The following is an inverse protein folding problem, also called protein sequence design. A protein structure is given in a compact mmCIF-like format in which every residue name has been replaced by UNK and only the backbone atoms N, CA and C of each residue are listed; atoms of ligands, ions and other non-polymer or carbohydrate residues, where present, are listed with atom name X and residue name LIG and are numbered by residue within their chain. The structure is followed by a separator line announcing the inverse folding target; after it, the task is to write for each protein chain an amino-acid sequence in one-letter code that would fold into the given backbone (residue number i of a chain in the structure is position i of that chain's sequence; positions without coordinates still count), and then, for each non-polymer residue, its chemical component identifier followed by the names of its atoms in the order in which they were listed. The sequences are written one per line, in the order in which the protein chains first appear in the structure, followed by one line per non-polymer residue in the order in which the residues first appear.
data_IF_209153063188
#
_entry.id   IF_209153063188
#
_cell.length_a   1.000
_cell.length_b   1.000
_cell.length_c   1.000
_cell.angle_alpha   90.00
_cell.angle_beta   90.00
_cell.angle_gamma   90.00
#
_symmetry.space_group_name_H-M   'P 1'
#
loop_
_entity.id
_entity.type
_entity.pdbx_description
1 polymer ?
#
# COMPACT_ATOMS: atom_id res chain seq x y z
N UNK A 1 -20.08 7.15 -29.60
CA UNK A 1 -19.04 7.72 -28.60
C UNK A 1 -19.68 8.46 -27.24
N UNK A 2 -19.03 8.57 -26.24
CA UNK A 2 -20.21 8.90 -24.84
C UNK A 2 -19.69 10.40 -24.96
N UNK A 3 -20.82 10.98 -24.35
CA UNK A 3 -20.85 12.22 -25.22
C UNK A 3 -20.06 13.27 -23.84
N UNK A 4 -20.12 13.04 -22.70
CA UNK A 4 -19.44 13.75 -21.81
C UNK A 4 -18.63 12.63 -20.77
N UNK A 5 -17.36 13.81 -19.67
CA UNK A 5 -16.88 12.86 -18.67
C UNK A 5 -17.82 12.26 -17.34
N UNK A 6 -18.85 13.05 -17.05
CA UNK A 6 -19.94 12.77 -16.20
C UNK A 6 -20.69 11.01 -16.59
N UNK A 7 -20.97 11.26 -17.82
CA UNK A 7 -21.32 10.06 -18.54
C UNK A 7 -20.25 8.75 -18.82
N UNK A 8 -19.21 9.12 -18.53
CA UNK A 8 -17.67 8.17 -18.71
C UNK A 8 -17.64 7.52 -16.78
N UNK A 9 -17.90 8.82 -15.88
CA UNK A 9 -17.56 8.28 -14.91
C UNK A 9 -18.78 7.28 -14.22
N UNK A 10 -20.20 7.85 -15.05
CA UNK A 10 -21.57 6.59 -14.41
C UNK A 10 -20.95 5.17 -14.76
N UNK A 11 -20.97 5.31 -16.13
CA UNK A 11 -20.41 4.13 -17.14
C UNK A 11 -18.87 3.31 -16.18
N UNK A 12 -18.36 3.79 -15.61
CA UNK A 12 -17.37 3.44 -14.94
C UNK A 12 -17.76 3.17 -13.97
N UNK A 13 -18.86 3.61 -12.53
CA UNK A 13 -19.17 3.20 -11.59
C UNK A 13 -20.19 2.32 -11.58
N UNK A 14 -20.93 2.03 -12.62
CA UNK A 14 -22.08 1.07 -12.98
C UNK A 14 -21.78 -0.39 -13.26
N UNK A 15 -20.25 -0.46 -14.34
CA UNK A 15 -19.58 -1.68 -15.08
C UNK A 15 -18.82 -1.84 -14.32
N UNK A 16 -17.80 -1.02 -13.54
CA UNK A 16 -16.66 -1.16 -13.27
C UNK A 16 -15.14 -1.12 -14.36
N UNK A 17 -16.19 -1.00 -15.67
CA UNK A 17 -14.67 -0.78 -16.68
C UNK A 17 -15.24 0.26 -17.53
N UNK A 18 -14.50 0.82 -18.44
CA UNK A 18 -14.55 1.60 -19.57
C UNK A 18 -13.61 1.06 -20.79
N UNK A 19 -13.76 1.92 -22.55
CA UNK A 19 -12.68 1.78 -23.11
C UNK A 19 -11.58 2.10 -22.52
N UNK A 20 -10.93 1.80 -23.06
CA UNK A 20 -9.34 2.47 -23.10
C UNK A 20 -9.35 3.85 -23.86
N UNK A 21 -9.85 3.93 -24.89
CA UNK A 21 -10.06 5.61 -25.40
C UNK A 21 -10.84 6.40 -24.31
N UNK A 22 -12.15 5.77 -24.39
CA UNK A 22 -12.83 6.76 -23.05
C UNK A 22 -11.88 7.09 -22.11
N UNK A 23 -11.58 5.52 -21.33
CA UNK A 23 -10.61 5.82 -20.24
C UNK A 23 -9.40 6.83 -20.48
N UNK A 24 -8.68 6.94 -21.47
CA UNK A 24 -7.41 7.81 -21.72
C UNK A 24 -8.20 9.59 -21.94
N UNK A 25 -9.32 9.84 -22.37
CA UNK A 25 -10.40 10.95 -22.52
C UNK A 25 -10.47 11.33 -21.41
N UNK A 26 -11.43 10.83 -20.26
CA UNK A 26 -11.43 10.90 -19.05
C UNK A 26 -10.68 11.77 -18.65
N UNK A 27 -9.35 10.80 -18.55
CA UNK A 27 -8.00 10.97 -17.49
C UNK A 27 -6.93 12.32 -17.94
N UNK A 28 -7.49 12.82 -19.42
CA UNK A 28 -6.52 13.87 -19.91
C UNK A 28 -7.19 15.08 -19.92
N UNK A 29 -8.76 14.97 -19.91
CA UNK A 29 -10.07 16.30 -20.47
C UNK A 29 -10.97 16.48 -19.36
N UNK A 30 -10.78 16.17 -18.03
CA UNK A 30 -11.46 16.95 -16.69
C UNK A 30 -11.68 18.47 -16.90
N UNK A 31 -12.66 18.76 -16.68
CA UNK A 31 -13.18 20.20 -15.56
C UNK A 31 -13.39 20.07 -14.15
N UNK A 32 -12.99 21.05 -13.82
CA UNK A 32 -12.95 20.97 -12.27
C UNK A 32 -14.01 20.62 -11.42
N UNK A 33 -15.26 20.64 -12.12
CA UNK A 33 -16.88 20.12 -11.64
C UNK A 33 -16.85 18.88 -12.28
N UNK A 34 -16.15 18.10 -13.42
CA UNK A 34 -16.14 17.16 -13.61
C UNK A 34 -14.84 15.83 -12.57
N UNK A 35 -13.87 16.35 -12.15
CA UNK A 35 -13.24 15.98 -10.88
C UNK A 35 -13.78 15.46 -9.76
N UNK A 36 -14.55 17.40 -9.15
CA UNK A 36 -15.23 16.90 -8.12
C UNK A 36 -16.52 15.85 -8.33
N UNK A 37 -17.24 15.97 -9.27
CA UNK A 37 -17.91 14.55 -9.61
C UNK A 37 -17.59 13.15 -9.56
N UNK A 38 -16.18 13.09 -9.83
CA UNK A 38 -15.62 11.84 -10.29
C UNK A 38 -15.17 11.36 -8.20
N UNK A 39 -14.67 12.43 -7.81
CA UNK A 39 -14.40 12.33 -6.18
C UNK A 39 -15.09 11.81 -5.25
N UNK A 40 -17.11 12.58 -5.60
CA UNK A 40 -18.15 12.33 -5.05
C UNK A 40 -18.66 10.93 -5.60
N UNK A 41 -18.18 10.24 -6.68
CA UNK A 41 -19.04 8.93 -7.19
C UNK A 41 -18.35 8.10 -6.37
N UNK A 42 -16.68 7.98 -6.10
CA UNK A 42 -15.77 7.43 -5.78
C UNK A 42 -15.96 6.96 -3.86
N UNK A 43 -16.39 8.32 -3.75
CA UNK A 43 -17.03 8.26 -2.58
C UNK A 43 -17.88 7.89 -1.94
N UNK A 44 -19.34 8.00 -2.85
CA UNK A 44 -19.93 7.20 -2.35
C UNK A 44 -19.97 5.17 -2.52
N UNK A 45 -18.92 4.76 -3.70
CA UNK A 45 -18.67 3.65 -4.00
C UNK A 45 -17.88 3.03 -2.31
N UNK A 46 -17.20 3.98 -2.27
CA UNK A 46 -16.72 3.09 -0.90
C UNK A 46 -17.50 3.38 0.40
N UNK A 47 -18.22 4.58 0.45
CA UNK A 47 -19.17 4.40 2.02
C UNK A 47 -20.23 3.59 1.85
N UNK A 48 -20.88 3.32 0.27
CA UNK A 48 -21.75 1.75 0.40
C UNK A 48 -20.70 0.52 0.79
N UNK A 49 -19.56 0.30 1.00
CA UNK A 49 -19.31 -1.04 1.52
C UNK A 49 -18.20 -0.63 2.74
N UNK A 50 -18.06 0.37 3.14
CA UNK A 50 -17.09 0.32 4.15
C UNK A 50 -17.34 1.55 4.96
N UNK A 51 -18.92 2.40 4.61
CA UNK A 51 -19.43 2.74 5.30
C UNK A 51 -18.35 4.63 5.23
N UNK A 52 -18.09 5.00 6.67
CA UNK A 52 -16.87 6.19 6.79
C UNK A 52 -15.98 5.93 7.60
N UNK A 53 -15.66 4.50 7.62
CA UNK A 53 -14.63 3.37 8.19
C UNK A 53 -13.35 4.15 7.93
N UNK A 54 -12.24 4.59 8.02
CA UNK A 54 -10.72 4.30 8.15
C UNK A 54 -10.27 3.63 8.87
N UNK A 55 -9.59 2.65 7.82
CA UNK A 55 -8.53 1.45 8.66
C UNK A 55 -6.94 1.96 9.20
N UNK A 56 -6.89 2.00 10.00
CA UNK A 56 -5.43 2.07 10.44
C UNK A 56 -4.17 0.87 10.44
N UNK A 57 -3.49 1.24 9.85
CA UNK A 57 -2.44 -0.06 9.65
C UNK A 57 -1.52 0.56 9.88
N UNK A 58 -0.60 0.09 10.87
CA UNK A 58 0.36 0.03 12.43
C UNK A 58 2.02 -0.18 10.95
N UNK A 59 2.70 0.49 10.55
CA UNK A 59 3.96 0.39 10.05
C UNK A 59 5.36 0.37 10.13
N UNK A 60 6.02 -1.25 10.74
CA UNK A 60 6.99 -1.12 11.62
C UNK A 60 7.81 -1.16 10.29
N UNK A 61 8.89 -0.06 9.86
CA UNK A 61 9.69 -0.06 8.92
C UNK A 61 11.21 -0.73 9.37
N UNK A 62 11.50 -1.58 9.21
CA UNK A 62 12.48 -2.61 10.44
C UNK A 62 13.85 -2.65 9.87
N UNK A 63 13.45 -2.51 8.49
CA UNK A 63 15.34 -2.37 8.14
C UNK A 63 15.58 -1.55 7.12
N UNK A 64 16.60 -0.86 6.88
CA UNK A 64 16.51 0.35 5.52
C UNK A 64 17.75 -0.33 4.84
N UNK A 65 18.38 -1.63 5.07
CA UNK A 65 18.83 -2.26 3.72
C UNK A 65 18.26 -2.89 2.75
N UNK A 66 18.98 -2.86 1.72
CA UNK A 66 17.92 -3.41 0.36
C UNK A 66 19.01 -3.80 -0.34
N UNK A 67 18.89 -5.35 -1.02
CA UNK A 67 20.27 -5.80 -2.07
C UNK A 67 19.73 -4.96 -3.45
N UNK A 68 18.57 -4.97 -3.79
CA UNK A 68 18.26 -4.30 -4.71
C UNK A 68 18.76 -2.87 -4.94
N UNK A 69 18.96 -2.39 -6.46
CA UNK A 69 19.11 -0.48 -6.68
C UNK A 69 18.14 -0.07 -7.63
N UNK A 70 17.30 -0.40 -7.60
CA UNK A 70 16.48 0.80 -8.17
C UNK A 70 16.40 2.21 -8.38
N UNK A 71 16.33 2.34 -9.42
CA UNK A 71 16.72 3.92 -9.49
C UNK A 71 16.16 5.28 -9.32
N UNK A 72 14.65 5.10 -8.22
CA UNK A 72 14.07 5.64 -7.71
C UNK A 72 14.27 5.71 -6.38
N UNK A 73 14.52 4.99 -5.47
CA UNK A 73 14.66 4.70 -4.10
C UNK A 73 15.95 4.58 -3.31
N UNK A 74 15.71 5.79 -2.33
CA UNK A 74 16.78 6.31 -1.22
C UNK A 74 17.09 5.10 -0.55
N UNK A 75 16.81 3.59 -0.58
CA UNK A 75 17.27 2.72 0.01
C UNK A 75 18.05 1.55 -1.04
N UNK A 76 18.27 2.46 -2.41
CA UNK A 76 19.04 1.54 -3.46
C UNK A 76 20.43 1.06 -2.36
N UNK A 77 20.89 -0.47 -3.35
CA UNK A 77 22.45 -0.36 -2.58
C UNK A 77 23.07 0.27 -2.78
N UNK A 78 23.30 0.73 -3.90
CA UNK A 78 24.58 1.94 -4.29
C UNK A 78 24.44 3.26 -3.64
N UNK A 79 23.64 3.40 -2.97
CA UNK A 79 23.43 4.39 -2.09
C UNK A 79 24.12 4.36 -0.45
N UNK A 80 25.80 4.54 -0.96
CA UNK A 80 27.07 5.20 0.25
C UNK A 80 26.28 5.83 1.19
N UNK A 81 25.14 6.73 1.21
CA UNK A 81 25.17 8.29 2.20
C UNK A 81 23.82 7.61 3.12
N UNK A 82 23.10 6.24 2.78
CA UNK A 82 21.94 6.05 3.40
C UNK A 82 22.49 5.20 4.83
N UNK A 83 21.93 6.36 6.05
CA UNK A 83 22.28 5.79 6.98
C UNK A 83 21.15 4.24 7.64
N UNK A 84 22.23 3.19 7.62
CA UNK A 84 21.40 1.83 7.48
C UNK A 84 21.36 1.93 8.78
N UNK A 85 19.84 0.42 8.94
CA UNK A 85 19.89 0.02 10.63
C UNK A 85 19.12 -1.26 10.35
N UNK A 86 18.57 -2.31 11.01
CA UNK A 86 18.18 -2.86 11.46
C UNK A 86 17.76 -3.19 13.03
N UNK A 87 16.71 -3.73 13.20
CA UNK A 87 15.61 -3.76 14.22
C UNK A 87 15.98 -5.37 14.49
N UNK A 88 16.46 -5.69 15.95
CA UNK A 88 16.26 -6.68 16.84
C UNK A 88 14.96 -6.92 16.49
N UNK A 89 14.74 -8.57 16.55
CA UNK A 89 13.36 -9.14 17.48
C UNK A 89 12.35 -8.80 18.01
N UNK A 90 13.14 -8.05 18.97
CA UNK A 90 12.43 -8.09 20.83
C UNK A 90 12.18 -6.57 20.07
N UNK A 91 13.00 -5.71 19.47
CA UNK A 91 12.80 -4.64 18.79
C UNK A 91 10.91 -4.27 18.59
N UNK A 92 11.08 -5.24 16.99
CA UNK A 92 9.96 -5.66 16.37
C UNK A 92 8.89 -5.63 16.83
N UNK A 93 8.94 -6.91 17.90
CA UNK A 93 7.53 -7.43 18.70
C UNK A 93 7.49 -6.52 19.92
N UNK A 94 8.51 -5.61 20.33
CA UNK A 94 7.58 -4.52 21.42
C UNK A 94 6.92 -3.39 20.44
N UNK A 95 7.60 -2.91 19.18
CA UNK A 95 6.49 -1.96 18.13
C UNK A 95 5.27 -2.72 18.01
N UNK A 96 4.93 -4.30 17.73
CA UNK A 96 3.38 -4.83 17.41
C UNK A 96 2.81 -4.60 18.73
N UNK A 97 3.22 -4.84 19.92
CA UNK A 97 2.47 -4.92 20.97
C UNK A 97 2.42 -3.46 21.28
N UNK A 98 3.11 -2.63 21.32
CA UNK A 98 2.75 -1.10 21.42
C UNK A 98 1.57 -0.74 20.30
N UNK A 99 1.31 -0.75 19.23
CA UNK A 99 0.61 -0.83 18.23
C UNK A 99 -0.84 -1.30 18.32
N UNK A 100 -0.34 -2.61 19.18
CA UNK A 100 -1.75 -2.94 19.75
C UNK A 100 -2.24 -2.42 20.81
N UNK A 101 -1.70 -1.65 21.59
CA UNK A 101 -2.23 -1.16 22.74
C UNK A 101 -2.83 0.18 22.29
N UNK A 102 -2.22 0.33 21.26
CA UNK A 102 -2.93 2.11 20.41
C UNK A 102 -4.34 1.65 19.36
N UNK A 103 -4.96 0.49 19.69
CA UNK A 103 -5.86 0.02 18.81
C UNK A 103 -5.82 -0.52 17.43
N UNK A 104 -4.16 -0.68 16.73
CA UNK A 104 -4.12 -1.26 15.61
C UNK A 104 -3.97 -2.76 16.12
N UNK A 105 -5.19 -3.26 14.80
CA UNK A 105 -5.40 -4.45 14.47
C UNK A 105 -4.82 -5.25 13.18
N UNK A 106 -4.19 -4.11 12.32
CA UNK A 106 -3.16 -4.79 11.26
C UNK A 106 -1.64 -4.35 11.71
N UNK A 107 -0.83 -4.90 11.94
CA UNK A 107 0.50 -4.98 12.03
C UNK A 107 1.11 -4.96 10.47
N UNK A 108 1.82 -4.01 10.18
CA UNK A 108 2.96 -4.35 8.39
C UNK A 108 4.49 -3.96 8.68
N UNK A 109 4.87 -5.44 8.50
CA UNK A 109 6.22 -5.79 8.44
C UNK A 109 6.50 -4.89 7.03
N UNK A 110 7.60 -3.71 7.32
CA UNK A 110 7.95 -3.30 5.81
C UNK A 110 9.92 -3.21 6.33
N UNK A 111 10.32 -3.74 4.66
CA UNK A 111 11.89 -3.24 4.34
C UNK A 111 12.13 -3.01 3.26
N UNK A 112 13.68 -2.67 3.20
CA UNK A 112 14.01 -3.66 1.90
C UNK A 112 14.18 -4.75 1.48
N UNK A 113 14.66 -5.06 0.83
CA UNK A 113 14.66 -6.61 -0.13
C UNK A 113 16.51 -6.90 1.18
N UNK A 114 16.41 -7.16 2.54
CA UNK A 114 17.18 -7.65 3.38
C UNK A 114 17.60 -8.49 3.52
N UNK A 115 18.93 -9.23 2.87
CA UNK A 115 19.25 -11.03 3.01
C UNK A 115 19.32 -11.16 4.53
N UNK A 116 20.03 -9.77 5.34
CA UNK A 116 20.14 -10.67 6.63
C UNK A 116 18.80 -11.11 7.35
N UNK A 117 17.66 -11.11 7.32
CA UNK A 117 16.38 -11.81 7.46
C UNK A 117 16.21 -12.96 6.82
N UNK A 118 16.48 -13.69 7.42
CA UNK A 118 15.95 -14.96 6.66
C UNK A 118 14.61 -15.90 6.41
N UNK A 119 13.96 -16.56 5.85
CA UNK A 119 12.81 -17.25 6.16
C UNK A 119 12.65 -17.49 7.20
N UNK A 120 13.47 -18.15 8.26
CA UNK A 120 12.80 -18.63 9.58
C UNK A 120 12.86 -17.28 10.36
N UNK A 121 13.58 -16.43 10.12
CA UNK A 121 13.65 -14.87 11.30
C UNK A 121 12.31 -14.19 10.80
N UNK A 122 11.96 -14.41 9.27
CA UNK A 122 10.67 -13.71 9.40
C UNK A 122 9.59 -14.67 9.98
N UNK A 123 9.57 -16.05 10.02
CA UNK A 123 8.24 -16.68 10.32
C UNK A 123 8.12 -16.60 11.34
N UNK A 124 9.43 -16.22 12.52
CA UNK A 124 9.14 -15.84 13.91
C UNK A 124 8.90 -14.79 13.99
N UNK A 125 8.85 -13.50 13.76
CA UNK A 125 8.43 -12.39 13.76
C UNK A 125 7.38 -12.69 13.14
N UNK A 126 6.25 -13.45 12.53
CA UNK A 126 5.23 -13.33 11.76
C UNK A 126 4.27 -14.38 13.14
N UNK A 127 5.10 -15.07 13.32
CA UNK A 127 3.94 -16.04 14.67
C UNK A 127 4.46 -15.51 15.88
N UNK A 128 5.31 -14.97 16.27
CA UNK A 128 4.98 -14.08 17.19
C UNK A 128 3.75 -13.14 17.66
N UNK A 129 3.93 -12.21 16.38
CA UNK A 129 2.64 -11.00 16.53
C UNK A 129 1.87 -12.17 16.77
N UNK A 130 1.61 -13.32 15.79
CA UNK A 130 0.36 -14.07 15.73
C UNK A 130 -0.01 -14.36 17.40
N UNK A 131 0.96 -15.06 18.31
CA UNK A 131 0.85 -15.47 19.52
C UNK A 131 0.47 -14.52 20.46
N UNK A 132 1.29 -13.25 20.49
CA UNK A 132 0.78 -12.25 21.36
C UNK A 132 -0.61 -11.91 20.88
N UNK A 133 -1.11 -11.69 19.76
CA UNK A 133 -2.21 -10.91 19.17
C UNK A 133 -2.70 -11.44 18.02
N UNK A 134 -3.99 -12.85 18.60
CA UNK A 134 -3.93 -13.13 17.83
C UNK A 134 -5.16 -12.61 16.84
N UNK A 135 -5.60 -11.88 17.50
CA UNK A 135 -6.77 -10.94 16.36
C UNK A 135 -6.49 -10.05 15.69
N UNK A 136 -4.60 -9.98 15.57
CA UNK A 136 -3.89 -8.38 14.37
C UNK A 136 -4.08 -9.78 12.88
N UNK A 137 -3.96 -8.88 12.66
CA UNK A 137 -3.47 -9.11 10.93
C UNK A 137 -2.22 -8.50 10.73
N UNK A 138 -1.18 -9.89 10.49
CA UNK A 138 0.41 -9.47 9.96
C UNK A 138 -0.08 -9.08 8.42
N UNK A 139 0.61 -7.94 7.61
CA UNK A 139 1.01 -7.74 6.50
C UNK A 139 2.38 -7.53 6.35
N UNK A 140 2.83 -8.03 5.12
CA UNK A 140 4.34 -8.19 5.00
C UNK A 140 4.49 -7.07 3.80
N UNK A 141 5.67 -6.96 3.68
CA UNK A 141 6.28 -6.01 2.31
C UNK A 141 7.67 -5.59 2.56
N UNK A 142 8.32 -6.67 2.16
CA UNK A 142 9.60 -7.24 2.48
C UNK A 142 10.65 -7.82 0.59
N UNK A 143 9.58 -7.12 -0.64
CA UNK A 143 9.89 -7.82 -1.89
C UNK A 143 9.60 -8.99 -2.49
N UNK A 144 10.71 -9.33 -3.21
CA UNK A 144 10.46 -10.38 -3.82
C UNK A 144 10.72 -11.70 -3.64
N UNK A 145 10.31 -12.82 -3.40
CA UNK A 145 10.97 -14.02 -2.75
C UNK A 145 10.55 -15.36 -3.58
N UNK A 146 10.19 -16.27 -3.22
CA UNK A 146 10.77 -17.48 -3.43
C UNK A 146 9.16 -17.81 -3.47
N UNK A 147 8.11 -18.84 -3.88
CA UNK A 147 7.22 -19.99 -3.88
C UNK A 147 7.26 -20.22 -2.16
N UNK A 148 8.07 -20.81 -2.11
CA UNK A 148 8.42 -21.69 -0.90
C UNK A 148 8.41 -20.39 0.22
N UNK A 149 9.59 -19.54 0.19
CA UNK A 149 9.59 -18.33 1.35
C UNK A 149 7.78 -17.94 1.35
N UNK A 150 6.93 -17.80 0.23
CA UNK A 150 6.05 -17.05 0.73
C UNK A 150 4.61 -17.89 1.17
N UNK A 151 4.86 -19.80 0.96
CA UNK A 151 4.03 -20.61 1.34
C UNK A 151 4.55 -20.39 2.81
N UNK A 152 6.41 -20.59 3.18
CA UNK A 152 6.76 -20.34 5.03
C UNK A 152 5.65 -19.19 5.68
N UNK A 153 5.86 -17.97 4.68
CA UNK A 153 5.21 -16.77 5.45
C UNK A 153 3.77 -17.37 5.66
N UNK A 154 3.13 -17.43 4.95
CA UNK A 154 1.72 -17.78 4.96
C UNK A 154 1.37 -18.95 6.03
N UNK A 155 1.92 -19.82 6.32
CA UNK A 155 1.91 -21.42 7.11
C UNK A 155 2.44 -20.73 8.76
N UNK A 156 3.13 -19.42 8.72
CA UNK A 156 3.32 -18.88 9.48
C UNK A 156 2.38 -17.59 10.43
N UNK A 157 1.27 -17.74 9.79
CA UNK A 157 0.36 -17.01 9.86
C UNK A 157 0.23 -15.56 9.42
N UNK A 158 0.79 -14.92 8.43
CA UNK A 158 0.84 -13.65 7.57
C UNK A 158 -0.25 -13.83 6.81
N UNK A 159 -1.24 -13.07 6.57
CA UNK A 159 -2.46 -12.58 6.55
C UNK A 159 -2.24 -11.80 4.89
N UNK A 160 -1.35 -10.94 4.77
CA UNK A 160 -1.54 -10.02 3.34
C UNK A 160 -0.35 -10.06 3.24
N UNK A 161 0.24 -9.45 1.92
CA UNK A 161 1.45 -9.10 1.73
C UNK A 161 1.41 -8.51 0.16
N UNK A 162 1.80 -6.93 0.58
CA UNK A 162 2.00 -5.76 -0.28
C UNK A 162 3.45 -6.09 -1.50
N UNK A 163 2.93 -6.12 -2.84
CA UNK A 163 4.14 -6.03 -3.62
C UNK A 163 4.04 -5.24 -5.04
N UNK A 164 4.46 -3.57 -4.81
CA UNK A 164 4.27 -3.22 -5.51
C UNK A 164 4.41 -3.55 -7.37
N UNK A 165 4.27 -3.46 -8.30
CA UNK A 165 4.79 -3.85 -9.81
C UNK A 165 5.25 -2.17 -9.86
N UNK A 166 4.77 -1.04 -9.50
CA UNK A 166 5.60 0.02 -10.25
C UNK A 166 4.96 0.24 -11.51
N UNK A 167 4.80 -0.19 -12.47
CA UNK A 167 4.53 -0.49 -13.32
C UNK A 167 4.45 -1.84 -14.53
N UNK A 168 3.22 -1.63 -15.09
CA UNK A 168 3.03 -2.58 -15.66
C UNK A 168 3.40 -3.09 -17.17
N UNK A 169 3.54 -2.15 -17.59
CA UNK A 169 4.94 -1.47 -19.15
C UNK A 169 6.71 -2.11 -18.79
N UNK A 170 6.16 -3.46 -19.44
CA UNK A 170 7.93 -4.00 -19.76
C UNK A 170 9.36 -3.25 -19.97
N UNK A 171 8.60 -1.94 -20.84
CA UNK A 171 10.04 -0.89 -21.33
C UNK A 171 10.43 -0.06 -19.55
N UNK A 172 9.05 0.68 -19.44
CA UNK A 172 8.98 1.37 -18.28
C UNK A 172 9.38 1.11 -17.05
N UNK A 173 9.11 -0.50 -17.05
CA UNK A 173 9.55 -0.91 -15.76
C UNK A 173 11.45 -1.35 -15.77
N UNK A 174 11.89 -1.54 -16.79
CA UNK A 174 13.42 -1.33 -17.06
C UNK A 174 14.08 -0.07 -16.79
N UNK A 175 13.54 0.74 -17.07
CA UNK A 175 13.16 2.57 -16.57
C UNK A 175 13.89 2.87 -15.40
N UNK A 176 12.69 2.33 -14.63
CA UNK A 176 12.98 2.42 -13.19
C UNK A 176 13.83 1.17 -12.55
N UNK A 177 14.36 0.39 -13.13
CA UNK A 177 14.70 -0.78 -12.20
C UNK A 177 16.20 -1.38 -13.01
N UNK A 178 17.42 -1.98 -12.42
CA UNK A 178 18.10 -2.32 -12.96
C UNK A 178 17.81 -3.91 -13.74
N UNK A 179 18.52 -4.04 -14.89
CA UNK A 179 18.36 -5.76 -15.63
C UNK A 179 18.45 -6.67 -14.93
N UNK A 180 18.56 -6.68 -13.23
CA UNK A 180 18.67 -8.29 -12.54
C UNK A 180 17.05 -8.21 -12.23
N UNK A 181 16.39 -6.95 -12.30
CA UNK A 181 14.86 -6.97 -11.94
C UNK A 181 14.22 -6.95 -13.23
N UNK A 182 13.16 -7.90 -13.28
CA UNK A 182 11.85 -8.22 -14.60
C UNK A 182 10.39 -8.06 -13.82
N UNK A 183 10.02 -7.04 -14.80
CA UNK A 183 8.85 -7.14 -14.28
C UNK A 183 7.97 -8.76 -14.62
N UNK A 184 8.13 -9.56 -15.57
CA UNK A 184 7.64 -10.75 -15.35
C UNK A 184 8.12 -11.44 -13.86
N UNK A 185 8.86 -11.51 -13.52
CA UNK A 185 9.36 -11.96 -11.68
C UNK A 185 8.28 -11.71 -10.99
N UNK A 186 8.45 -9.98 -10.97
CA UNK A 186 7.23 -9.28 -10.58
C UNK A 186 6.05 -9.60 -10.08
N UNK A 187 5.43 -10.05 -11.70
CA UNK A 187 4.10 -10.60 -11.70
C UNK A 187 3.52 -12.13 -11.60
N UNK A 188 5.01 -12.67 -11.61
CA UNK A 188 5.22 -14.17 -11.41
C UNK A 188 5.23 -14.59 -9.76
N UNK A 189 5.24 -13.08 -8.74
CA UNK A 189 5.72 -13.39 -7.27
C UNK A 189 4.02 -12.68 -7.15
N UNK A 190 3.33 -12.07 -7.62
CA UNK A 190 2.19 -11.35 -7.44
C UNK A 190 1.41 -12.42 -7.70
N UNK A 191 1.75 -13.49 -8.68
CA UNK A 191 0.43 -14.42 -9.10
C UNK A 191 0.99 -15.74 -7.81
N UNK A 192 1.67 -15.82 -7.73
CA UNK A 192 2.26 -16.98 -6.75
C UNK A 192 1.84 -16.71 -5.31
N UNK A 193 1.90 -15.45 -4.47
CA UNK A 193 1.00 -14.76 -3.53
C UNK A 193 -0.59 -14.92 -3.44
N UNK A 194 -0.96 -14.53 -4.32
CA UNK A 194 -2.45 -14.80 -4.62
C UNK A 194 -2.90 -15.94 -4.68
N UNK A 195 -2.40 -17.01 -4.97
CA UNK A 195 -2.43 -18.68 -5.48
C UNK A 195 -2.28 -19.16 -3.95
N UNK A 196 -1.43 -18.59 -3.60
CA UNK A 196 -0.99 -19.12 -1.93
C UNK A 196 -2.26 -18.88 -1.13
N UNK A 197 -2.84 -17.65 -1.13
CA UNK A 197 -4.09 -17.29 -0.55
C UNK A 197 -3.90 -16.03 0.24
N UNK A 198 -3.07 -15.34 0.02
CA UNK A 198 -2.81 -13.96 0.59
C UNK A 198 -3.82 -13.01 0.29
N UNK A 199 -4.32 -12.27 1.20
CA UNK A 199 -5.09 -10.46 0.78
C UNK A 199 -4.19 -9.71 0.08
N UNK A 200 -3.61 -9.95 -1.25
CA UNK A 200 -2.57 -9.60 -2.12
C UNK A 200 -3.10 -8.16 -2.51
N UNK A 201 -1.56 -7.06 -2.01
CA UNK A 201 -1.56 -5.77 -2.51
C UNK A 201 -0.69 -6.08 -3.85
N UNK A 202 -1.17 -4.83 -4.94
CA UNK A 202 0.00 -4.28 -5.63
C UNK A 202 -0.16 -2.68 -5.95
N UNK A 203 0.74 -2.29 -6.93
CA UNK A 203 0.04 -1.16 -7.17
C UNK A 203 1.53 -0.19 -7.81
N UNK A 204 1.61 0.92 -7.87
CA UNK A 204 2.25 1.87 -8.79
C UNK A 204 2.99 3.28 -8.38
N UNK A 205 3.74 4.13 -8.66
CA UNK A 205 4.42 5.17 -8.98
C UNK A 205 3.37 6.03 -9.61
N UNK A 206 2.79 7.12 -9.19
CA UNK A 206 2.47 8.36 -10.41
C UNK A 206 2.88 9.31 -10.32
N UNK A 207 3.19 9.80 -11.64
CA UNK A 207 4.29 10.55 -12.01
C UNK A 207 5.83 10.14 -12.66
N UNK A 208 6.05 8.59 -12.06
CA UNK A 208 7.40 8.04 -12.38
C UNK A 208 8.18 8.32 -13.66
N UNK A 209 9.49 8.90 -14.10
CA UNK A 209 10.38 9.32 -14.46
C UNK A 209 10.05 8.54 -15.95
N UNK A 210 9.38 8.87 -16.84
CA UNK A 210 9.13 8.46 -18.24
C UNK A 210 7.49 8.06 -18.35
N UNK A 211 7.16 8.28 -17.44
CA UNK A 211 5.32 7.57 -17.09
C UNK A 211 4.59 8.07 -18.27
N UNK A 212 3.85 7.70 -19.16
CA UNK A 212 2.98 8.23 -20.44
C UNK A 212 1.44 7.86 -19.62
N UNK A 213 0.58 8.20 -20.69
CA UNK A 213 -1.02 7.83 -20.59
C UNK A 213 -0.95 6.19 -20.57
N UNK A 214 -0.42 5.95 -22.11
CA UNK A 214 -0.20 4.46 -22.12
C UNK A 214 -0.02 3.63 -20.88
N UNK A 215 1.13 4.07 -20.13
CA UNK A 215 1.74 3.52 -19.19
C UNK A 215 0.66 3.40 -18.01
N UNK A 216 -0.18 4.33 -17.99
CA UNK A 216 -1.15 4.58 -16.78
C UNK A 216 -2.64 3.36 -17.00
N UNK A 217 -2.47 3.34 -18.10
CA UNK A 217 -3.64 2.87 -18.76
C UNK A 217 -3.36 1.70 -18.76
N UNK A 218 -2.22 0.78 -19.42
CA UNK A 218 -2.06 -0.41 -19.15
C UNK A 218 -2.16 -0.81 -17.54
N UNK A 219 -1.36 -0.26 -16.54
CA UNK A 219 -1.29 -0.11 -14.88
C UNK A 219 -2.75 -0.53 -14.80
N UNK A 220 -3.76 0.50 -15.07
CA UNK A 220 -5.06 0.35 -14.76
C UNK A 220 -5.88 -1.17 -15.04
N UNK A 221 -5.58 -1.46 -16.14
CA UNK A 221 -6.13 -2.84 -16.76
C UNK A 221 -5.85 -3.95 -16.24
N UNK A 222 -4.47 -3.94 -16.09
CA UNK A 222 -3.68 -5.58 -15.58
C UNK A 222 -4.16 -5.30 -14.04
N UNK A 223 -4.58 -3.68 -12.99
CA UNK A 223 -4.76 -4.51 -11.67
C UNK A 223 -6.23 -4.40 -11.71
N UNK A 224 -7.27 -3.84 -12.78
CA UNK A 224 -8.37 -4.60 -13.17
C UNK A 224 -8.87 -6.10 -13.71
N UNK A 225 -7.70 -6.61 -14.28
CA UNK A 225 -8.16 -8.13 -14.48
C UNK A 225 -7.24 -8.78 -13.41
N UNK A 226 -6.09 -8.57 -12.45
CA UNK A 226 -5.20 -9.04 -11.38
C UNK A 226 -6.13 -9.50 -10.61
N UNK A 227 -6.98 -8.21 -10.12
CA UNK A 227 -8.66 -8.09 -9.36
C UNK A 227 -7.70 -8.39 -7.54
N UNK A 228 -6.55 -7.42 -7.36
CA UNK A 228 -6.07 -7.63 -5.96
C UNK A 228 -6.71 -7.15 -4.82
N UNK A 229 -7.05 -7.12 -3.63
CA UNK A 229 -6.89 -6.66 -2.42
C UNK A 229 -6.99 -5.43 -1.63
N UNK A 230 -6.18 -5.03 -1.76
CA UNK A 230 -5.09 -3.96 -1.84
C UNK A 230 -4.85 -3.24 -3.00
N UNK A 231 -4.76 -1.91 -3.29
CA UNK A 231 -3.50 -1.25 -4.35
C UNK A 231 -3.02 -0.08 -3.76
N UNK A 232 -1.54 0.23 -3.42
CA UNK A 232 -0.91 1.58 -3.24
C UNK A 232 -0.61 2.08 -4.18
N UNK A 233 -0.79 3.28 -4.19
CA UNK A 233 -0.76 4.00 -5.25
C UNK A 233 -0.32 5.36 -4.76
N UNK A 234 0.74 6.09 -5.07
CA UNK A 234 1.59 7.34 -4.19
C UNK A 234 2.31 8.20 -5.57
N UNK A 235 2.37 9.10 -5.41
CA UNK A 235 3.23 10.23 -6.42
C UNK A 235 4.40 9.97 -6.10
N UNK A 236 5.19 10.09 -7.14
CA UNK A 236 6.77 9.98 -7.31
C UNK A 236 7.08 10.93 -6.65
N UNK A 237 8.35 10.81 -5.49
CA UNK A 237 9.05 11.95 -5.03
C UNK A 237 10.66 11.21 -5.39
N UNK A 238 11.04 12.93 -5.43
CA UNK A 238 12.71 12.19 -6.07
C UNK A 238 13.89 12.09 -4.58
N UNK A 239 14.49 11.35 -5.06
CA UNK A 239 15.69 11.30 -3.32
C UNK A 239 16.84 11.54 -4.09
N UNK A 240 17.47 12.56 -3.31
CA UNK A 240 18.89 13.44 -3.92
C UNK A 240 20.17 12.44 -4.08
N UNK A 241 19.78 11.10 -4.04
CA UNK A 241 21.08 10.01 -3.70
C UNK A 241 20.58 9.32 -4.42
N UNK A 242 20.25 9.55 -6.04
CA UNK A 242 19.30 8.56 -6.53
C UNK A 242 19.87 8.85 -8.31
N UNK A 243 19.78 8.00 -9.28
CA UNK A 243 19.16 8.59 -10.45
C UNK A 243 18.66 9.82 -10.74
N UNK A 244 17.49 9.31 -10.30
CA UNK A 244 16.37 10.62 -10.48
C UNK A 244 16.26 11.52 -9.63
N UNK A 245 17.53 11.81 -9.16
CA UNK A 245 17.04 13.28 -8.04
C UNK A 245 17.21 14.38 -9.00
N UNK A 246 17.48 14.53 -10.34
CA UNK A 246 16.75 15.61 -11.02
C UNK A 246 15.03 15.94 -11.13
N UNK A 247 14.74 14.75 -11.66
CA UNK A 247 13.21 14.35 -12.01
C UNK A 247 12.11 15.12 -11.12
N UNK A 248 11.30 15.40 -11.92
CA UNK A 248 9.86 16.11 -11.63
C UNK A 248 9.10 14.96 -10.63
N UNK A 249 8.47 15.68 -9.24
CA UNK A 249 7.59 14.63 -8.78
C UNK A 249 6.36 15.16 -9.27
N UNK A 250 5.81 13.70 -8.98
CA UNK A 250 4.50 13.43 -9.47
C UNK A 250 3.40 14.21 -8.84
N UNK A 251 1.83 14.36 -9.15
CA UNK A 251 1.28 15.62 -8.35
C UNK A 251 0.64 14.64 -7.83
N UNK A 252 -0.28 15.09 -6.79
CA UNK A 252 -1.43 15.30 -6.13
C UNK A 252 -2.50 15.07 -6.86
N UNK A 253 -3.05 15.61 -7.93
CA UNK A 253 -3.88 15.49 -9.16
C UNK A 253 -4.60 14.35 -9.33
N UNK A 254 -3.03 13.81 -10.07
CA UNK A 254 -2.96 12.73 -10.87
C UNK A 254 -3.62 11.52 -10.11
N UNK A 255 -2.49 11.71 -8.92
CA UNK A 255 -2.64 10.39 -7.65
C UNK A 255 -4.35 10.77 -7.47
N UNK A 256 -5.01 11.27 -6.70
CA UNK A 256 -6.59 11.54 -6.63
C UNK A 256 -7.42 11.23 -8.32
N UNK A 257 -7.07 11.47 -9.16
CA UNK A 257 -7.85 10.82 -10.40
C UNK A 257 -7.15 9.50 -10.11
N UNK A 258 -6.89 9.16 -10.30
CA UNK A 258 -5.80 7.27 -9.84
C UNK A 258 -6.99 6.61 -8.96
N UNK A 259 -6.50 7.12 -7.42
CA UNK A 259 -7.47 6.75 -6.78
C UNK A 259 -8.83 6.22 -7.07
N UNK A 260 -9.92 7.60 -7.14
CA UNK A 260 -10.59 7.51 -7.74
C UNK A 260 -11.32 6.79 -8.52
N UNK A 261 -10.52 6.54 -10.16
CA UNK A 261 -10.58 5.75 -10.99
C UNK A 261 -10.94 4.39 -10.61
N UNK A 262 -9.33 3.48 -9.84
CA UNK A 262 -9.17 2.17 -9.14
C UNK A 262 -10.79 2.25 -8.58
N UNK A 263 -10.91 3.50 -7.36
CA UNK A 263 -12.14 2.97 -6.28
C UNK A 263 -13.39 2.63 -7.46
N UNK A 264 -13.88 3.26 -8.44
CA UNK A 264 -14.88 2.89 -9.34
C UNK A 264 -14.58 1.30 -9.90
N UNK A 265 -13.22 1.53 -10.47
CA UNK A 265 -13.06 -0.12 -11.60
C UNK A 265 -13.33 -1.01 -10.38
N UNK A 266 -12.65 -1.12 -8.72
CA UNK A 266 -12.55 -2.01 -8.24
C UNK A 266 -13.39 -1.73 -6.41
N UNK A 267 -14.48 -1.80 -6.52
CA UNK A 267 -15.48 -1.20 -5.36
C UNK A 267 -15.20 -1.13 -4.14
N UNK A 268 -14.36 -2.82 -3.73
CA UNK A 268 -14.07 -2.97 -2.18
C UNK A 268 -12.47 -3.40 -2.31
N UNK A 269 -11.78 -2.39 -3.17
CA UNK A 269 -10.41 -2.87 -3.20
C UNK A 269 -9.95 -1.95 -1.87
N UNK A 270 -9.00 -2.12 -0.87
CA UNK A 270 -8.35 -1.69 0.33
C UNK A 270 -7.51 -0.46 -0.18
N UNK A 271 -7.34 0.66 -0.38
CA UNK A 271 -6.86 1.90 -0.65
C UNK A 271 -6.05 2.37 0.26
N UNK A 272 -4.80 3.24 0.54
CA UNK A 272 -4.20 3.82 1.24
C UNK A 272 -3.85 4.98 0.92
N UNK A 273 -4.32 6.39 1.47
CA UNK A 273 -4.13 7.40 1.41
C UNK A 273 -2.66 7.76 1.74
N UNK A 274 -1.43 7.78 1.00
CA UNK A 274 -0.36 8.00 1.28
C UNK A 274 0.60 8.38 2.15
N UNK A 275 1.67 8.35 2.90
CA UNK A 275 2.87 9.08 3.67
C UNK A 275 2.88 10.29 2.18
N UNK A 276 2.93 9.82 0.77
CA UNK A 276 3.75 10.68 -0.21
C UNK A 276 2.88 11.56 -0.28
N UNK A 277 1.50 11.46 -0.74
CA UNK A 277 0.71 12.41 -0.49
C UNK A 277 0.39 13.34 0.11
N UNK A 278 0.68 13.14 1.69
CA UNK A 278 0.83 13.67 3.00
C UNK A 278 2.29 14.85 2.35
N UNK A 279 2.70 14.38 2.11
CA UNK A 279 4.82 14.66 2.34
C UNK A 279 4.22 15.96 1.16
N UNK A 280 3.12 15.76 -0.22
CA UNK A 280 3.48 17.19 -0.82
C UNK A 280 2.62 17.53 -0.83
N UNK A 281 1.52 17.29 -0.28
CA UNK A 281 0.25 18.43 0.25
C UNK A 281 -0.05 17.87 1.84
N UNK A 282 0.23 18.54 2.53
CA UNK A 282 -0.50 18.62 4.23
C UNK A 282 -1.56 18.00 4.15
N UNK A 283 -2.38 18.58 3.69
CA UNK A 283 -3.87 17.96 3.10
C UNK A 283 -4.22 17.13 2.42
N UNK A 284 -3.08 15.95 1.84
CA UNK A 284 -2.95 14.95 0.89
C UNK A 284 -3.53 13.69 1.18
N UNK A 285 -3.49 13.49 2.43
CA UNK A 285 -4.32 12.28 2.92
C UNK A 285 -5.56 12.40 3.08
N UNK A 286 -5.92 13.43 3.57
CA UNK A 286 -7.36 13.79 3.68
C UNK A 286 -8.45 13.82 2.49
N UNK A 287 -7.47 14.82 0.86
CA UNK A 287 -7.68 14.62 -0.08
C UNK A 287 -7.94 13.42 -0.64
N UNK A 288 -7.16 12.45 -0.40
CA UNK A 288 -6.77 10.74 -0.99
C UNK A 288 -8.11 10.35 -0.22
N UNK A 289 -8.64 10.26 1.29
CA UNK A 289 -9.69 9.64 2.04
C UNK A 289 -10.98 10.30 0.67
N UNK A 290 -11.20 11.45 0.32
CA UNK A 290 -12.34 12.13 -0.22
C UNK A 290 -12.14 11.70 -1.77
N UNK A 291 -10.83 10.77 -2.11
CA UNK A 291 -11.16 10.51 -3.66
C UNK A 291 -11.70 9.12 -3.33
N UNK A 292 -11.78 8.54 -2.33
CA UNK A 292 -11.85 7.04 -2.39
C UNK A 292 -10.73 6.17 -1.52
N UNK A 293 -10.02 6.67 -0.73
CA UNK A 293 -9.20 5.94 0.05
C UNK A 293 -9.80 5.58 1.22
N UNK A 294 -9.25 4.36 2.07
CA UNK A 294 -10.26 4.00 3.13
C UNK A 294 -8.99 3.63 4.07
N UNK A 295 -7.56 3.66 3.83
CA UNK A 295 -6.63 3.16 4.82
C UNK A 295 -5.83 4.32 4.83
N UNK A 296 -5.02 4.63 6.19
CA UNK A 296 -4.30 4.96 6.59
C UNK A 296 -2.87 4.13 7.31
N UNK A 297 -1.50 4.87 7.37
CA UNK A 297 -0.57 3.99 7.77
C UNK A 297 0.45 4.66 8.67
N UNK A 298 -0.13 5.03 9.71
CA UNK A 298 0.71 5.57 10.77
C UNK A 298 2.35 4.64 11.24
N UNK A 299 3.06 5.10 11.49
CA UNK A 299 4.70 4.76 11.66
C UNK A 299 4.88 4.16 13.28
N UNK A 300 4.90 3.13 13.43
CA UNK A 300 5.10 2.61 14.56
C UNK A 300 7.01 2.18 14.87
N UNK A 301 7.47 2.35 14.34
CA UNK A 301 9.07 2.22 14.20
C UNK A 301 9.85 3.10 15.42
N UNK A 302 10.56 2.52 16.15
CA UNK A 302 11.39 3.60 17.07
C UNK A 302 11.47 4.93 16.37
N UNK A 303 11.48 6.15 17.11
CA UNK A 303 11.25 7.43 16.59
C UNK A 303 13.06 7.54 15.99
N UNK A 304 14.07 7.26 16.58
CA UNK A 304 15.17 7.38 16.31
C UNK A 304 15.74 6.80 14.75
N UNK A 305 14.61 5.81 14.42
CA UNK A 305 15.31 5.55 13.45
C UNK A 305 14.86 5.55 11.96
N UNK A 306 12.90 6.12 12.24
CA UNK A 306 12.56 6.76 10.99
C UNK A 306 13.16 7.50 9.98
N UNK A 307 13.69 8.46 10.86
CA UNK A 307 15.03 9.09 9.43
C UNK A 307 15.78 8.82 8.81
N UNK A 308 16.22 7.10 9.32
CA UNK A 308 16.77 6.66 8.51
C UNK A 308 16.18 5.61 7.31
N UNK A 309 15.23 5.94 7.10
CA UNK A 309 14.18 4.99 6.04
C UNK A 309 13.19 5.85 5.45
N UNK A 310 14.47 6.63 4.51
CA UNK A 310 14.19 7.24 3.63
C UNK A 310 14.23 7.11 2.10
N UNK A 311 13.04 6.98 2.09
CA UNK A 311 12.33 5.81 -0.09
C UNK A 311 12.93 7.51 -0.66
N UNK A 312 12.49 8.39 -0.50
CA UNK A 312 12.17 9.85 -1.16
C UNK A 312 12.51 11.16 -0.21
N UNK A 313 13.08 12.07 -1.03
CA UNK A 313 13.39 13.43 0.16
C UNK A 313 11.89 13.74 0.66
N UNK A 314 12.19 14.49 2.02
CA UNK A 314 11.18 15.58 2.51
C UNK A 314 10.11 14.24 3.14
N UNK A 315 10.27 12.84 3.43
CA UNK A 315 9.25 11.89 4.56
C UNK A 315 9.08 12.67 5.37
N UNK A 316 7.50 12.99 5.46
CA UNK A 316 7.00 13.15 6.97
C UNK A 316 6.74 12.11 8.30
N UNK A 317 6.22 12.57 9.14
CA UNK A 317 5.96 11.73 9.99
C UNK A 317 7.03 10.73 10.93
N UNK A 318 8.71 11.52 10.91
CA UNK A 318 9.93 11.00 10.76
C UNK A 318 9.79 10.84 12.69
N UNK A 319 9.49 11.93 13.17
CA UNK A 319 9.70 12.41 14.73
C UNK A 319 9.05 12.46 15.97
N UNK A 320 7.13 12.10 15.26
CA UNK A 320 6.65 11.88 16.33
C UNK A 320 6.57 10.71 16.64
N UNK A 321 6.35 10.31 18.10
CA UNK A 321 5.84 9.01 18.85
C UNK A 321 4.36 8.46 18.23
N UNK A 322 4.60 6.95 18.29
CA UNK A 322 3.80 6.14 17.19
C UNK A 322 1.72 6.44 18.12
N UNK A 323 1.81 6.98 19.19
CA UNK A 323 0.46 7.42 20.19
C UNK A 323 0.20 9.16 19.59
N UNK A 324 0.85 9.87 19.45
CA UNK A 324 0.93 11.18 18.57
C UNK A 324 0.61 10.94 17.72
N UNK A 325 1.07 10.38 17.01
CA UNK A 325 1.12 10.14 15.34
C UNK A 325 -0.92 9.64 14.69
N UNK A 326 -0.85 8.76 15.72
CA UNK A 326 -1.68 7.64 16.08
C UNK A 326 -3.29 8.94 15.82
N UNK A 327 -3.17 9.16 17.20
CA UNK A 327 -4.35 11.21 17.76
C UNK A 327 -4.29 11.64 16.96
N UNK A 328 -3.36 12.44 15.93
CA UNK A 328 -3.15 13.22 15.16
C UNK A 328 -4.03 12.92 14.02
N UNK A 329 -3.80 11.41 13.58
CA UNK A 329 -4.43 10.79 11.93
C UNK A 329 -5.78 11.03 12.41
N UNK A 330 -6.15 10.53 13.64
CA UNK A 330 -7.63 10.38 14.10
C UNK A 330 -8.56 11.92 14.33
N UNK A 331 -8.02 12.58 14.07
CA UNK A 331 -8.58 14.10 14.53
C UNK A 331 -8.53 14.91 13.11
N UNK A 332 -7.56 14.76 12.12
CA UNK A 332 -7.31 15.01 10.75
C UNK A 332 -8.82 14.01 9.91
N UNK A 333 -8.95 12.22 9.98
CA UNK A 333 -10.22 12.25 9.49
C UNK A 333 -11.59 12.53 10.04
N UNK A 334 -11.68 12.77 11.64
CA UNK A 334 -13.04 13.35 11.62
C UNK A 334 -13.31 14.69 11.58
N UNK A 335 -12.63 15.51 11.28
CA UNK A 335 -12.63 16.60 10.38
C UNK A 335 -13.39 16.81 8.79
N UNK A 336 -12.73 15.72 8.79
CA UNK A 336 -13.70 15.68 7.12
C UNK A 336 -14.79 14.64 7.01
N UNK A 337 -15.02 13.93 8.79
CA UNK A 337 -16.58 13.61 8.67
C UNK A 337 -16.60 11.99 8.77
N UNK A 338 -14.94 11.36 8.84
CA UNK A 338 -15.08 9.85 8.59
C UNK A 338 -14.62 9.77 9.80
N UNK A 339 -14.69 8.47 10.44
CA UNK A 339 -14.12 7.67 11.44
C UNK A 339 -13.06 6.30 11.42
N UNK A 340 -11.98 6.64 12.56
CA UNK A 340 -11.07 5.57 12.55
C UNK A 340 -12.19 4.76 13.25
N UNK A 341 -11.66 3.60 12.45
CA UNK A 341 -12.02 1.56 13.20
C UNK A 341 -10.97 1.15 13.80
N UNK A 342 -11.37 0.73 15.14
CA UNK A 342 -10.53 -0.42 15.70
C UNK A 342 -10.96 -2.08 14.85
N UNK A 343 -10.58 -2.30 13.75
CA UNK A 343 -10.46 -3.74 13.45
C UNK A 343 -9.31 -4.19 12.26
N UNK A 344 -9.24 -5.39 12.02
CA UNK A 344 -8.15 -5.81 11.27
C UNK A 344 -8.56 -5.07 10.06
N UNK A 345 -9.67 -4.47 9.14
CA UNK A 345 -9.98 -3.94 7.64
C UNK A 345 -9.54 -4.88 7.03
N UNK A 346 -10.24 -6.32 6.96
CA UNK A 346 -9.85 -7.19 6.00
C UNK A 346 -10.70 -7.16 4.66
N UNK A 347 -10.88 -7.67 3.59
CA UNK A 347 -11.05 -7.20 2.33
C UNK A 347 -12.12 -7.21 2.35
N UNK A 348 -13.45 -6.68 2.26
CA UNK A 348 -14.85 -6.84 2.19
C UNK A 348 -15.33 -6.95 3.70
N UNK A 349 -14.63 -6.55 4.18
CA UNK A 349 -15.20 -6.57 5.94
C UNK A 349 -16.16 -5.65 6.01
N UNK A 350 -17.57 -5.80 6.53
CA UNK A 350 -18.56 -4.53 6.59
C UNK A 350 -18.48 -4.79 8.01
N UNK A 351 -18.82 -3.63 8.26
CA UNK A 351 -19.15 -2.81 9.97
C UNK A 351 -19.43 -3.93 11.27
N UNK A 352 -20.43 -4.56 10.37
CA UNK A 352 -21.59 -5.16 11.24
C UNK A 352 -21.10 -6.55 11.53
N UNK A 353 -20.19 -6.57 11.10
CA UNK A 353 -19.56 -8.11 11.42
C UNK A 353 -17.87 -7.93 12.79
N UNK A 354 -18.21 -6.42 13.52
CA UNK A 354 -17.07 -6.62 14.65
C UNK A 354 -17.40 -7.38 15.75
N UNK A 355 -18.65 -8.50 15.74
CA UNK A 355 -18.76 -9.47 16.68
C UNK A 355 -19.00 -10.87 16.23
N UNK A 356 -18.16 -11.68 15.45
CA UNK A 356 -17.77 -12.96 15.62
C UNK A 356 -16.56 -13.78 15.19
N UNK A 357 -15.94 -14.08 16.11
CA UNK A 357 -13.98 -14.82 16.23
C UNK A 357 -15.31 -15.94 15.52
N UNK A 358 -14.87 -16.16 14.26
CA UNK A 358 -15.13 -17.65 13.49
C UNK A 358 -13.75 -18.13 13.68
N UNK A 359 -13.46 -19.06 15.00
CA UNK A 359 -12.43 -19.86 15.08
C UNK A 359 -12.40 -20.88 13.89
N UNK A 360 -11.47 -20.48 13.04
CA UNK A 360 -10.69 -21.19 12.27
C UNK A 360 -9.34 -22.24 13.07
N UNK A 361 -9.95 -22.94 14.20
CA UNK A 361 -8.90 -24.18 14.44
C UNK A 361 -8.08 -24.53 13.13
N UNK A 362 -7.19 -24.23 13.03
CA UNK A 362 -6.26 -25.30 12.25
C UNK A 362 -5.54 -26.54 13.07
N UNK A 363 -6.20 -27.67 12.83
CA UNK A 363 -5.53 -28.94 13.37
C UNK A 363 -4.37 -28.80 13.42
N UNK A 364 -3.62 -28.95 14.58
CA UNK A 364 -2.12 -29.18 13.79
C UNK A 364 -2.03 -30.84 14.00
N UNK A 365 -1.96 -31.52 12.96
CA UNK A 365 -1.68 -32.93 12.82
C UNK A 365 0.23 -33.35 13.38
N UNK A 366 -0.45 -33.38 14.64
CA UNK A 366 1.60 -33.77 15.32
C UNK A 366 1.47 -35.21 14.94
N UNK A 367 1.56 -35.76 14.19
CA UNK A 367 1.88 -36.82 13.65
C UNK A 367 3.43 -37.50 14.82
N UNK A 368 3.24 -38.15 15.63
CA UNK A 368 4.42 -38.34 16.29
C UNK A 368 4.97 -39.97 15.70
N UNK A 369 6.68 -40.35 16.40
CA UNK A 369 7.21 -41.31 16.18
C UNK A 369 8.39 -41.27 15.85
#
# INVERSE_FOLDING_TARGET
MISSNQERIRILRETQTLERGEMRTLLESMTDEEEEFLYASARQVCEAHYHKAVFLRGLIEFSSWCRNDCYYCGLRHSNLNARRYRLSAEEILACADRGYELGFRTIVLQSGEDPFYRDEDICLLVSGIKEHHPDCAVTLSIGEKSRESYQRYFNAGADRYLLRQETSDPQHYRHLHPDTLTIENRKRCLQDLKEIGFQIGCGIMVGSPGQTMDHILEDLYYMAHFRPHMVGIGPFIPHHDTPFAGEKAGTVKDTLHLLAVIRLMLPRVLLPATTALGTIDPKGREKGILAGANVVMPNLSPAGVREKYLLYDGKICTGDEAAECRRCMEARIERIGYHVTVSRGDWGENETASHTISGRCREYVVEGA
#
